data_IF_731276902503
#
_entry.id   IF_731276902503
#
_cell.length_a   1.000
_cell.length_b   1.000
_cell.length_c   1.000
_cell.angle_alpha   90.00
_cell.angle_beta   90.00
_cell.angle_gamma   90.00
#
_symmetry.space_group_name_H-M   'P 1'
#
loop_
_entity.id
_entity.type
_entity.pdbx_description
1 polymer ?
2 non-polymer ?
3 non-polymer ?
4 water ?
#
# COMPACT_ATOMS: atom_id res chain seq x y z
N UNK A 28 29.21 -0.85 -7.71
CA UNK A 28 28.26 -0.51 -6.66
C UNK A 28 26.83 -0.89 -7.07
N UNK A 29 26.30 -1.95 -6.48
CA UNK A 29 25.02 -2.52 -6.89
C UNK A 29 24.04 -2.56 -5.71
N UNK A 30 22.78 -2.28 -6.01
CA UNK A 30 21.69 -2.35 -5.04
C UNK A 30 20.81 -3.54 -5.40
N UNK A 31 20.52 -4.37 -4.41
CA UNK A 31 19.61 -5.51 -4.58
C UNK A 31 18.34 -5.24 -3.79
N UNK A 32 17.21 -5.19 -4.49
CA UNK A 32 15.91 -4.98 -3.86
C UNK A 32 15.20 -6.33 -3.78
N UNK A 33 14.83 -6.72 -2.57
CA UNK A 33 14.10 -7.97 -2.34
C UNK A 33 12.62 -7.63 -2.26
N UNK A 34 11.84 -8.14 -3.20
CA UNK A 34 10.42 -7.88 -3.23
C UNK A 34 10.05 -6.84 -4.28
N UNK A 35 9.12 -7.19 -5.16
CA UNK A 35 8.69 -6.32 -6.25
C UNK A 35 7.25 -5.84 -6.06
N UNK A 36 6.89 -5.52 -4.82
CA UNK A 36 5.59 -4.92 -4.53
C UNK A 36 5.56 -3.47 -4.95
N UNK A 37 4.55 -2.76 -4.44
CA UNK A 37 4.43 -1.33 -4.76
C UNK A 37 5.62 -0.55 -4.21
N UNK A 38 6.10 -0.91 -3.03
CA UNK A 38 7.22 -0.18 -2.45
C UNK A 38 8.55 -0.50 -3.13
N UNK A 39 8.83 -1.79 -3.32
CA UNK A 39 10.10 -2.16 -3.92
C UNK A 39 10.23 -1.71 -5.36
N UNK A 40 9.17 -1.86 -6.15
CA UNK A 40 9.21 -1.42 -7.54
C UNK A 40 9.31 0.10 -7.63
N UNK A 41 8.79 0.82 -6.63
CA UNK A 41 8.95 2.27 -6.62
C UNK A 41 10.39 2.65 -6.33
N UNK A 42 11.02 2.00 -5.36
CA UNK A 42 12.43 2.23 -5.10
C UNK A 42 13.27 1.88 -6.32
N UNK A 43 12.93 0.78 -7.00
CA UNK A 43 13.68 0.38 -8.19
C UNK A 43 13.59 1.47 -9.27
N UNK A 44 12.39 1.97 -9.54
CA UNK A 44 12.23 2.99 -10.56
C UNK A 44 12.95 4.28 -10.18
N UNK A 45 12.82 4.70 -8.92
CA UNK A 45 13.40 5.98 -8.52
C UNK A 45 14.92 5.91 -8.42
N UNK A 46 15.45 4.80 -7.91
CA UNK A 46 16.90 4.68 -7.77
C UNK A 46 17.58 4.48 -9.12
N UNK A 47 16.94 3.73 -10.02
CA UNK A 47 17.50 3.56 -11.36
C UNK A 47 17.49 4.87 -12.13
N UNK A 48 16.42 5.65 -12.00
CA UNK A 48 16.36 6.95 -12.67
C UNK A 48 17.42 7.89 -12.14
N UNK A 49 17.88 7.70 -10.90
CA UNK A 49 18.92 8.54 -10.32
C UNK A 49 20.32 8.13 -10.74
N UNK A 50 20.47 7.02 -11.46
CA UNK A 50 21.76 6.56 -11.95
C UNK A 50 22.31 5.34 -11.26
N UNK A 51 21.60 4.78 -10.28
CA UNK A 51 22.12 3.64 -9.54
C UNK A 51 21.88 2.34 -10.30
N UNK A 52 22.70 1.34 -9.97
CA UNK A 52 22.60 0.01 -10.56
C UNK A 52 21.74 -0.85 -9.63
N UNK A 53 20.49 -1.08 -10.02
CA UNK A 53 19.51 -1.74 -9.16
C UNK A 53 18.96 -2.96 -9.87
N UNK A 54 18.86 -4.07 -9.15
CA UNK A 54 18.16 -5.27 -9.59
C UNK A 54 17.15 -5.67 -8.53
N UNK A 55 16.02 -6.22 -8.98
CA UNK A 55 14.92 -6.60 -8.10
C UNK A 55 14.71 -8.09 -8.19
N UNK A 56 14.35 -8.71 -7.05
CA UNK A 56 14.13 -10.14 -6.96
C UNK A 56 12.79 -10.39 -6.27
N UNK A 57 11.86 -11.02 -6.98
CA UNK A 57 10.50 -11.26 -6.51
C UNK A 57 10.23 -12.75 -6.44
N UNK A 58 9.56 -13.18 -5.37
CA UNK A 58 9.37 -14.61 -5.14
C UNK A 58 8.23 -15.19 -5.95
N UNK A 59 7.27 -14.35 -6.34
CA UNK A 59 6.16 -14.80 -7.15
C UNK A 59 6.67 -15.43 -8.44
N UNK A 60 6.17 -16.62 -8.82
CA UNK A 60 6.62 -17.23 -10.08
C UNK A 60 6.21 -16.41 -11.30
N UNK A 61 5.15 -15.62 -11.19
CA UNK A 61 4.70 -14.76 -12.27
C UNK A 61 4.17 -13.47 -11.66
N UNK A 62 3.89 -12.50 -12.52
CA UNK A 62 3.29 -11.25 -12.08
C UNK A 62 1.77 -11.37 -12.19
N UNK A 63 1.08 -10.98 -11.12
CA UNK A 63 -0.37 -11.00 -11.08
C UNK A 63 -0.90 -9.59 -10.87
N UNK A 64 -1.81 -9.16 -11.74
CA UNK A 64 -2.57 -7.94 -11.48
C UNK A 64 -3.55 -8.26 -10.34
N UNK A 65 -3.32 -7.64 -9.19
CA UNK A 65 -3.96 -8.05 -7.94
C UNK A 65 -5.47 -8.19 -8.08
N UNK A 66 -6.10 -7.27 -8.82
CA UNK A 66 -7.54 -7.34 -8.97
C UNK A 66 -8.26 -6.71 -7.81
N UNK A 67 -7.83 -5.51 -7.44
CA UNK A 67 -8.43 -4.77 -6.34
C UNK A 67 -8.22 -3.29 -6.59
N UNK A 68 -8.85 -2.47 -5.75
CA UNK A 68 -8.63 -1.05 -5.82
C UNK A 68 -7.55 -0.59 -4.86
N UNK A 69 -7.07 0.63 -5.08
CA UNK A 69 -6.14 1.28 -4.17
C UNK A 69 -6.36 2.78 -4.27
N UNK A 70 -6.19 3.46 -3.15
CA UNK A 70 -6.34 4.90 -3.07
C UNK A 70 -4.96 5.56 -3.03
N UNK A 71 -4.80 6.64 -3.80
CA UNK A 71 -3.52 7.31 -3.96
C UNK A 71 -3.76 8.80 -3.76
N UNK A 72 -3.31 9.31 -2.62
CA UNK A 72 -3.46 10.72 -2.32
C UNK A 72 -2.49 11.58 -3.08
N UNK A 73 -2.65 12.90 -2.95
CA UNK A 73 -1.76 13.82 -3.66
C UNK A 73 -0.31 13.73 -3.24
N UNK A 74 -0.03 13.37 -1.98
CA UNK A 74 1.35 13.31 -1.51
C UNK A 74 2.15 12.25 -2.25
N UNK A 75 1.52 11.14 -2.62
CA UNK A 75 2.22 10.09 -3.37
C UNK A 75 2.15 10.35 -4.88
N UNK A 76 1.10 11.03 -5.34
CA UNK A 76 1.05 11.43 -6.74
C UNK A 76 2.24 12.29 -7.12
N UNK A 77 2.76 13.08 -6.18
CA UNK A 77 3.96 13.86 -6.45
C UNK A 77 5.18 12.97 -6.63
N UNK A 78 5.23 11.84 -5.92
CA UNK A 78 6.31 10.88 -6.15
C UNK A 78 6.15 10.22 -7.51
N UNK A 79 4.91 9.92 -7.91
CA UNK A 79 4.69 9.38 -9.25
C UNK A 79 5.02 10.40 -10.33
N UNK A 80 4.94 11.69 -10.00
CA UNK A 80 5.36 12.72 -10.94
C UNK A 80 6.86 12.66 -11.21
N UNK A 81 7.64 12.31 -10.18
CA UNK A 81 9.09 12.19 -10.36
C UNK A 81 9.44 10.97 -11.20
N UNK A 82 8.58 9.95 -11.21
CA UNK A 82 8.78 8.81 -12.08
C UNK A 82 8.26 9.05 -13.49
N UNK A 83 7.60 10.18 -13.74
CA UNK A 83 6.94 10.40 -15.00
C UNK A 83 5.63 9.65 -15.17
N UNK A 84 4.98 9.26 -14.07
CA UNK A 84 3.79 8.42 -14.11
C UNK A 84 2.52 9.15 -13.68
N UNK A 85 2.62 10.36 -13.15
CA UNK A 85 1.44 11.03 -12.61
C UNK A 85 0.41 11.32 -13.69
N UNK A 86 0.85 11.89 -14.81
CA UNK A 86 -0.07 12.22 -15.89
C UNK A 86 -0.78 10.98 -16.40
N UNK A 87 -0.06 9.86 -16.50
CA UNK A 87 -0.69 8.62 -16.93
C UNK A 87 -1.69 8.12 -15.89
N UNK A 88 -1.29 8.09 -14.62
CA UNK A 88 -2.17 7.58 -13.58
C UNK A 88 -3.44 8.41 -13.45
N UNK A 89 -3.36 9.71 -13.72
CA UNK A 89 -4.56 10.54 -13.73
C UNK A 89 -5.53 10.12 -14.83
N UNK A 90 -5.06 9.40 -15.85
CA UNK A 90 -5.92 9.01 -16.96
C UNK A 90 -6.71 7.74 -16.65
N UNK A 91 -6.09 6.79 -15.93
CA UNK A 91 -6.82 5.56 -15.61
C UNK A 91 -7.80 5.78 -14.46
N UNK A 92 -7.28 6.11 -13.29
CA UNK A 92 -8.05 6.06 -12.06
C UNK A 92 -9.20 7.07 -12.03
N UNK A 93 -10.07 6.86 -11.04
CA UNK A 93 -11.20 7.74 -10.80
C UNK A 93 -10.79 8.89 -9.89
N UNK A 94 -11.28 10.08 -10.20
CA UNK A 94 -10.99 11.29 -9.44
C UNK A 94 -12.22 11.68 -8.62
N UNK A 95 -12.37 11.17 -7.40
CA UNK A 95 -13.58 11.48 -6.62
C UNK A 95 -13.59 12.93 -6.18
N UNK A 96 -14.76 13.56 -6.26
CA UNK A 96 -14.89 14.94 -5.81
C UNK A 96 -14.85 15.05 -4.30
N UNK A 97 -15.31 14.01 -3.58
CA UNK A 97 -15.41 14.05 -2.14
C UNK A 97 -15.06 12.69 -1.55
N UNK A 98 -14.61 12.70 -0.30
CA UNK A 98 -14.63 11.52 0.55
C UNK A 98 -15.81 11.69 1.50
N UNK A 99 -16.76 10.76 1.41
CA UNK A 99 -17.91 10.75 2.31
C UNK A 99 -17.71 9.69 3.38
N UNK A 100 -17.83 10.09 4.64
CA UNK A 100 -17.98 9.15 5.74
C UNK A 100 -19.46 9.09 6.09
N UNK A 101 -20.03 7.90 6.05
CA UNK A 101 -21.46 7.72 6.27
C UNK A 101 -21.70 6.67 7.33
N UNK A 102 -22.70 6.90 8.18
CA UNK A 102 -23.13 5.88 9.13
C UNK A 102 -23.68 4.69 8.37
N UNK A 103 -23.23 3.50 8.72
CA UNK A 103 -23.65 2.31 7.99
C UNK A 103 -25.14 2.03 8.11
N UNK A 104 -25.71 2.28 9.29
CA UNK A 104 -27.11 1.94 9.54
C UNK A 104 -28.04 2.98 8.93
N UNK A 105 -27.82 4.26 9.22
CA UNK A 105 -28.74 5.31 8.81
C UNK A 105 -28.35 5.97 7.49
N UNK A 106 -27.10 5.85 7.06
CA UNK A 106 -26.65 6.57 5.90
C UNK A 106 -26.38 8.04 6.12
N UNK A 107 -26.43 8.51 7.37
CA UNK A 107 -26.11 9.89 7.66
C UNK A 107 -24.65 10.18 7.33
N UNK A 108 -24.39 11.38 6.83
CA UNK A 108 -23.05 11.78 6.44
C UNK A 108 -22.30 12.30 7.66
N UNK A 109 -21.26 11.58 8.07
CA UNK A 109 -20.43 12.00 9.18
C UNK A 109 -19.34 12.97 8.77
N UNK A 110 -18.92 12.93 7.51
CA UNK A 110 -17.90 13.85 7.01
C UNK A 110 -17.97 13.89 5.49
N UNK A 111 -17.68 15.06 4.94
CA UNK A 111 -17.64 15.28 3.49
C UNK A 111 -16.31 15.98 3.19
N UNK A 112 -15.27 15.18 2.98
CA UNK A 112 -13.91 15.71 2.81
C UNK A 112 -13.71 16.14 1.36
N UNK A 113 -13.54 17.44 1.10
CA UNK A 113 -13.48 17.91 -0.29
C UNK A 113 -12.18 17.49 -0.97
N UNK A 114 -12.32 16.88 -2.15
CA UNK A 114 -11.17 16.50 -2.96
C UNK A 114 -11.29 17.16 -4.33
N UNK A 115 -11.20 16.37 -5.40
CA UNK A 115 -11.43 16.90 -6.74
C UNK A 115 -10.53 18.07 -7.08
N UNK A 116 -11.14 19.12 -7.62
CA UNK A 116 -10.38 20.32 -7.97
C UNK A 116 -9.80 21.01 -6.74
N UNK A 117 -10.49 20.91 -5.59
CA UNK A 117 -9.94 21.48 -4.37
C UNK A 117 -8.67 20.77 -3.95
N UNK A 118 -8.64 19.44 -4.05
CA UNK A 118 -7.44 18.69 -3.70
C UNK A 118 -6.28 19.06 -4.61
N UNK A 119 -6.54 19.21 -5.91
CA UNK A 119 -5.48 19.59 -6.83
C UNK A 119 -4.91 20.96 -6.50
N UNK A 120 -5.79 21.91 -6.18
CA UNK A 120 -5.34 23.27 -5.89
C UNK A 120 -4.71 23.38 -4.51
N UNK A 121 -5.27 22.69 -3.52
CA UNK A 121 -4.80 22.85 -2.14
C UNK A 121 -3.59 21.98 -1.83
N UNK A 122 -3.44 20.86 -2.52
CA UNK A 122 -2.37 19.91 -2.22
C UNK A 122 -1.37 19.73 -3.34
N UNK A 123 -1.56 20.40 -4.48
CA UNK A 123 -0.61 20.32 -5.56
C UNK A 123 -0.67 19.05 -6.39
N UNK A 124 -1.64 18.19 -6.16
CA UNK A 124 -1.81 16.97 -6.94
C UNK A 124 -3.23 16.45 -6.74
N UNK A 125 -3.61 15.49 -7.57
CA UNK A 125 -4.95 14.95 -7.56
C UNK A 125 -5.06 13.75 -6.61
N UNK A 126 -6.24 13.61 -6.01
CA UNK A 126 -6.58 12.42 -5.24
C UNK A 126 -7.31 11.46 -6.18
N UNK A 127 -6.71 10.30 -6.43
CA UNK A 127 -7.27 9.33 -7.37
C UNK A 127 -7.48 8.01 -6.67
N UNK A 128 -8.49 7.28 -7.14
CA UNK A 128 -8.70 5.87 -6.81
C UNK A 128 -8.59 5.08 -8.10
N UNK A 129 -7.87 3.96 -8.05
CA UNK A 129 -7.38 3.31 -9.27
C UNK A 129 -7.28 1.81 -9.05
N UNK A 130 -7.29 1.08 -10.16
CA UNK A 130 -7.03 -0.36 -10.13
C UNK A 130 -5.62 -0.63 -9.63
N UNK A 131 -5.51 -1.41 -8.56
CA UNK A 131 -4.19 -1.67 -7.96
C UNK A 131 -3.31 -2.50 -8.90
N UNK A 132 -3.89 -3.51 -9.54
CA UNK A 132 -3.11 -4.35 -10.42
C UNK A 132 -2.53 -3.59 -11.60
N UNK A 133 -3.33 -2.69 -12.19
CA UNK A 133 -2.83 -1.89 -13.30
C UNK A 133 -1.80 -0.87 -12.85
N UNK A 134 -1.93 -0.33 -11.64
CA UNK A 134 -0.88 0.53 -11.09
C UNK A 134 0.38 -0.29 -10.83
N UNK A 135 0.22 -1.47 -10.22
CA UNK A 135 1.37 -2.32 -9.94
C UNK A 135 2.10 -2.70 -11.23
N UNK A 136 1.35 -2.99 -12.30
CA UNK A 136 1.98 -3.35 -13.56
C UNK A 136 2.70 -2.17 -14.19
N UNK A 137 2.06 -0.99 -14.19
CA UNK A 137 2.70 0.19 -14.74
C UNK A 137 3.95 0.58 -13.95
N UNK A 138 3.95 0.31 -12.65
CA UNK A 138 5.11 0.64 -11.82
C UNK A 138 6.31 -0.23 -12.18
N UNK A 139 6.09 -1.53 -12.33
CA UNK A 139 7.18 -2.43 -12.68
C UNK A 139 7.66 -2.19 -14.11
N UNK A 140 6.75 -1.80 -15.01
CA UNK A 140 7.14 -1.49 -16.38
C UNK A 140 8.04 -0.26 -16.43
N UNK A 141 8.04 0.57 -15.39
CA UNK A 141 8.94 1.71 -15.31
C UNK A 141 10.35 1.32 -14.92
N UNK A 142 10.56 0.09 -14.45
CA UNK A 142 11.89 -0.39 -14.12
C UNK A 142 12.61 -0.81 -15.41
N UNK A 143 13.93 -0.63 -15.43
CA UNK A 143 14.72 -0.98 -16.60
C UNK A 143 14.53 -2.45 -16.93
N UNK A 144 14.22 -2.78 -18.19
CA UNK A 144 13.92 -4.17 -18.53
C UNK A 144 15.14 -5.07 -18.34
N UNK A 145 14.89 -6.32 -17.97
CA UNK A 145 15.95 -7.25 -17.70
C UNK A 145 16.56 -7.14 -16.32
N UNK A 146 16.00 -6.30 -15.44
CA UNK A 146 16.50 -6.14 -14.09
C UNK A 146 15.53 -6.61 -13.02
N UNK A 147 14.31 -7.01 -13.39
CA UNK A 147 13.33 -7.55 -12.46
C UNK A 147 13.22 -9.05 -12.69
N UNK A 148 13.45 -9.83 -11.65
CA UNK A 148 13.44 -11.29 -11.74
C UNK A 148 12.36 -11.86 -10.84
N UNK A 149 11.50 -12.70 -11.40
CA UNK A 149 10.47 -13.41 -10.67
C UNK A 149 10.96 -14.82 -10.32
N UNK A 150 10.20 -15.49 -9.46
CA UNK A 150 10.61 -16.79 -9.00
C UNK A 150 11.87 -16.81 -8.17
N UNK A 151 12.24 -15.67 -7.58
CA UNK A 151 13.45 -15.54 -6.79
C UNK A 151 13.03 -15.32 -5.33
N UNK A 152 12.97 -16.42 -4.58
CA UNK A 152 12.54 -16.39 -3.19
C UNK A 152 13.79 -16.38 -2.30
N UNK A 153 13.96 -15.30 -1.54
CA UNK A 153 15.10 -15.19 -0.64
C UNK A 153 14.95 -16.15 0.53
N UNK A 154 15.95 -16.99 0.74
CA UNK A 154 15.99 -17.93 1.86
C UNK A 154 17.02 -17.57 2.92
N UNK A 155 18.19 -17.06 2.51
CA UNK A 155 19.23 -16.67 3.44
C UNK A 155 19.93 -15.43 2.92
N UNK A 156 20.23 -14.50 3.82
CA UNK A 156 20.91 -13.26 3.48
C UNK A 156 21.97 -13.00 4.55
N UNK A 157 23.21 -12.81 4.12
CA UNK A 157 24.37 -12.75 5.02
C UNK A 157 25.08 -11.43 4.79
N UNK A 158 25.07 -10.57 5.81
CA UNK A 158 25.85 -9.34 5.79
C UNK A 158 27.32 -9.65 5.99
N UNK A 159 28.06 -9.87 4.90
CA UNK A 159 29.46 -10.25 4.99
C UNK A 159 30.37 -9.11 5.44
N UNK A 160 29.84 -7.90 5.59
CA UNK A 160 30.66 -6.78 6.01
C UNK A 160 30.87 -5.74 4.93
N UNK A 161 31.60 -6.12 3.88
CA UNK A 161 31.78 -5.25 2.73
C UNK A 161 30.70 -5.45 1.66
N UNK A 162 30.01 -6.60 1.70
CA UNK A 162 28.97 -6.90 0.73
C UNK A 162 27.98 -7.85 1.40
N UNK A 163 26.89 -8.14 0.69
CA UNK A 163 25.83 -9.00 1.19
C UNK A 163 25.56 -10.09 0.16
N UNK A 164 25.50 -11.34 0.64
CA UNK A 164 25.19 -12.48 -0.21
C UNK A 164 23.71 -12.84 -0.04
N UNK A 165 22.99 -12.91 -1.16
CA UNK A 165 21.59 -13.28 -1.18
C UNK A 165 21.46 -14.69 -1.72
N UNK A 166 20.79 -15.57 -0.97
CA UNK A 166 20.59 -16.95 -1.36
C UNK A 166 19.12 -17.18 -1.67
N UNK A 167 18.84 -17.69 -2.87
CA UNK A 167 17.48 -17.85 -3.36
C UNK A 167 17.08 -19.32 -3.33
N UNK A 168 15.77 -19.55 -3.18
CA UNK A 168 15.25 -20.90 -3.02
C UNK A 168 15.50 -21.78 -4.25
N UNK A 169 15.68 -21.18 -5.42
CA UNK A 169 15.93 -21.94 -6.64
C UNK A 169 17.41 -22.31 -6.82
N UNK A 170 18.21 -22.19 -5.76
CA UNK A 170 19.61 -22.55 -5.82
C UNK A 170 20.54 -21.44 -6.27
N UNK A 171 20.05 -20.47 -7.03
CA UNK A 171 20.88 -19.38 -7.50
C UNK A 171 21.11 -18.37 -6.37
N UNK A 172 22.10 -17.50 -6.58
CA UNK A 172 22.47 -16.51 -5.58
C UNK A 172 23.02 -15.27 -6.28
N UNK A 173 23.09 -14.17 -5.52
CA UNK A 173 23.65 -12.93 -6.02
C UNK A 173 24.33 -12.19 -4.87
N UNK A 174 25.01 -11.10 -5.22
CA UNK A 174 25.73 -10.27 -4.25
C UNK A 174 25.51 -8.81 -4.61
N UNK A 175 25.39 -7.97 -3.59
CA UNK A 175 25.24 -6.54 -3.81
C UNK A 175 25.90 -5.79 -2.65
N UNK A 176 26.03 -4.48 -2.83
CA UNK A 176 26.67 -3.66 -1.82
C UNK A 176 25.70 -3.28 -0.70
N UNK A 177 24.44 -3.02 -1.04
CA UNK A 177 23.37 -2.88 -0.07
C UNK A 177 22.18 -3.70 -0.55
N UNK A 178 21.32 -4.06 0.39
CA UNK A 178 20.08 -4.76 0.09
C UNK A 178 18.92 -3.95 0.67
N UNK A 179 17.87 -3.80 -0.12
CA UNK A 179 16.67 -3.09 0.29
C UNK A 179 15.60 -4.10 0.66
N UNK A 180 15.10 -4.01 1.89
CA UNK A 180 14.08 -4.94 2.35
C UNK A 180 12.68 -4.48 2.03
N UNK A 181 12.12 -5.00 0.94
CA UNK A 181 10.77 -4.68 0.51
C UNK A 181 9.93 -5.95 0.37
N UNK A 182 10.17 -6.92 1.26
CA UNK A 182 9.47 -8.19 1.22
C UNK A 182 8.16 -8.17 2.02
N UNK A 183 7.64 -6.99 2.34
CA UNK A 183 6.31 -6.89 2.92
C UNK A 183 6.22 -7.39 4.35
N UNK A 184 4.98 -7.75 4.72
CA UNK A 184 4.66 -8.11 6.11
C UNK A 184 5.51 -9.28 6.57
N UNK A 185 5.60 -10.33 5.76
CA UNK A 185 6.38 -11.53 6.10
C UNK A 185 7.82 -11.40 5.63
N UNK A 186 8.43 -10.24 5.89
CA UNK A 186 9.76 -9.93 5.39
C UNK A 186 10.79 -10.95 5.85
N UNK A 187 11.45 -11.59 4.90
CA UNK A 187 12.59 -12.46 5.21
C UNK A 187 13.80 -11.66 5.64
N UNK A 188 13.89 -10.39 5.23
CA UNK A 188 15.02 -9.56 5.63
C UNK A 188 14.90 -9.17 7.10
N UNK A 189 13.70 -8.80 7.54
CA UNK A 189 13.48 -8.54 8.95
C UNK A 189 13.68 -9.80 9.79
N UNK A 190 13.30 -10.95 9.24
CA UNK A 190 13.44 -12.21 9.97
C UNK A 190 14.91 -12.53 10.23
N UNK A 191 15.74 -12.49 9.18
CA UNK A 191 17.16 -12.76 9.35
C UNK A 191 17.85 -11.72 10.21
N UNK A 192 17.23 -10.56 10.40
CA UNK A 192 17.81 -9.48 11.18
C UNK A 192 17.39 -9.54 12.65
N UNK A 193 16.12 -9.86 12.93
CA UNK A 193 15.59 -9.83 14.29
C UNK A 193 15.16 -11.18 14.83
N UNK A 194 15.11 -12.22 14.01
CA UNK A 194 14.66 -13.52 14.45
C UNK A 194 13.27 -13.84 13.91
N UNK A 195 12.76 -14.99 14.36
CA UNK A 195 11.54 -15.55 13.79
C UNK A 195 10.30 -14.70 14.06
N UNK A 196 10.35 -13.79 15.03
CA UNK A 196 9.22 -12.93 15.41
C UNK A 196 8.08 -13.74 16.04
N UNK A 197 7.48 -13.21 17.10
CA UNK A 197 6.42 -13.91 17.79
C UNK A 197 5.20 -14.06 16.89
N UNK A 198 4.40 -15.11 17.09
CA UNK A 198 3.19 -15.28 16.26
C UNK A 198 2.16 -14.20 16.54
N UNK A 199 1.45 -13.80 15.50
CA UNK A 199 0.39 -12.81 15.59
C UNK A 199 -0.89 -13.44 15.07
N UNK A 200 -1.91 -13.49 15.93
CA UNK A 200 -3.19 -14.07 15.55
C UNK A 200 -4.02 -13.07 14.76
N UNK A 201 -4.84 -13.58 13.86
CA UNK A 201 -5.68 -12.77 12.98
C UNK A 201 -7.11 -12.82 13.50
N UNK A 202 -7.53 -11.74 14.17
CA UNK A 202 -8.85 -11.66 14.75
C UNK A 202 -9.81 -10.81 13.94
N UNK A 203 -9.31 -10.17 12.89
CA UNK A 203 -10.12 -9.37 11.98
C UNK A 203 -9.93 -9.90 10.56
N UNK A 204 -10.82 -9.47 9.66
CA UNK A 204 -10.83 -9.97 8.30
C UNK A 204 -11.31 -8.85 7.37
N UNK A 205 -10.92 -8.95 6.10
CA UNK A 205 -11.22 -7.93 5.10
C UNK A 205 -11.81 -8.60 3.87
N UNK A 206 -13.09 -8.33 3.61
CA UNK A 206 -13.73 -8.79 2.39
C UNK A 206 -13.42 -7.82 1.26
N UNK A 207 -13.15 -8.36 0.07
CA UNK A 207 -12.85 -7.55 -1.09
C UNK A 207 -13.61 -8.11 -2.29
N UNK A 208 -14.04 -7.20 -3.17
CA UNK A 208 -14.78 -7.61 -4.36
C UNK A 208 -14.79 -6.47 -5.37
N UNK A 209 -14.68 -6.83 -6.65
CA UNK A 209 -14.88 -5.90 -7.75
C UNK A 209 -16.26 -6.14 -8.36
N UNK A 210 -16.97 -5.05 -8.64
CA UNK A 210 -18.35 -5.12 -9.11
C UNK A 210 -18.43 -4.49 -10.49
N UNK A 211 -18.76 -5.29 -11.48
CA UNK A 211 -19.10 -4.82 -12.82
C UNK A 211 -20.37 -5.52 -13.28
N UNK A 212 -21.00 -4.95 -14.30
CA UNK A 212 -22.23 -5.48 -14.85
C UNK A 212 -23.36 -4.48 -14.78
N UNK A 213 -24.54 -4.93 -15.20
CA UNK A 213 -25.73 -4.09 -15.11
C UNK A 213 -26.16 -3.91 -13.67
N UNK A 214 -25.67 -4.73 -12.75
CA UNK A 214 -25.91 -4.50 -11.33
C UNK A 214 -25.31 -3.17 -10.89
N UNK A 215 -24.21 -2.75 -11.53
CA UNK A 215 -23.62 -1.44 -11.25
C UNK A 215 -24.39 -0.33 -11.95
N UNK A 216 -24.79 -0.55 -13.19
CA UNK A 216 -25.52 0.46 -13.94
C UNK A 216 -26.94 0.66 -13.41
N UNK A 217 -27.52 -0.36 -12.76
CA UNK A 217 -28.88 -0.22 -12.25
C UNK A 217 -28.94 0.68 -11.02
N UNK A 218 -27.88 0.71 -10.22
CA UNK A 218 -27.84 1.48 -8.99
C UNK A 218 -26.73 2.53 -9.00
N UNK A 219 -26.33 2.98 -10.20
CA UNK A 219 -25.21 3.90 -10.30
C UNK A 219 -25.53 5.26 -9.67
N UNK A 220 -26.82 5.61 -9.59
CA UNK A 220 -27.18 6.90 -9.04
C UNK A 220 -26.90 7.00 -7.54
N UNK A 221 -26.86 5.86 -6.85
CA UNK A 221 -26.64 5.83 -5.41
C UNK A 221 -25.25 5.32 -5.04
N UNK A 222 -24.40 5.05 -6.03
CA UNK A 222 -23.04 4.58 -5.78
C UNK A 222 -22.09 5.78 -5.88
N UNK A 223 -21.58 6.22 -4.75
CA UNK A 223 -20.76 7.41 -4.69
C UNK A 223 -19.31 7.09 -5.04
N UNK A 224 -18.58 8.04 -5.62
CA UNK A 224 -17.22 7.73 -6.11
C UNK A 224 -16.25 7.31 -5.02
N UNK A 225 -16.40 7.81 -3.80
CA UNK A 225 -15.48 7.44 -2.71
C UNK A 225 -16.20 7.65 -1.39
N UNK A 226 -16.57 6.56 -0.73
CA UNK A 226 -17.36 6.62 0.49
C UNK A 226 -16.93 5.48 1.41
N UNK A 227 -16.87 5.76 2.71
CA UNK A 227 -16.63 4.75 3.73
C UNK A 227 -17.86 4.65 4.62
N UNK A 228 -18.38 3.44 4.78
CA UNK A 228 -19.55 3.17 5.60
C UNK A 228 -19.08 2.65 6.96
N UNK A 229 -19.32 3.42 8.01
CA UNK A 229 -18.90 3.07 9.36
C UNK A 229 -20.05 2.50 10.17
N UNK A 230 -19.74 1.59 11.08
CA UNK A 230 -20.68 1.14 12.10
C UNK A 230 -19.90 1.01 13.41
N UNK A 231 -20.45 0.23 14.34
CA UNK A 231 -19.89 0.18 15.70
C UNK A 231 -18.57 -0.59 15.74
N UNK A 232 -18.49 -1.73 15.05
CA UNK A 232 -17.30 -2.57 15.10
C UNK A 232 -16.83 -3.03 13.72
N UNK A 233 -17.34 -2.44 12.64
CA UNK A 233 -16.95 -2.84 11.29
C UNK A 233 -17.15 -1.66 10.35
N UNK A 234 -16.65 -1.84 9.13
CA UNK A 234 -16.72 -0.77 8.14
C UNK A 234 -16.64 -1.38 6.75
N UNK A 235 -17.04 -0.57 5.76
CA UNK A 235 -16.87 -0.94 4.35
C UNK A 235 -16.47 0.31 3.58
N UNK A 236 -15.30 0.26 2.95
CA UNK A 236 -14.83 1.33 2.08
C UNK A 236 -15.13 0.96 0.64
N UNK A 237 -15.68 1.91 -0.12
CA UNK A 237 -16.11 1.66 -1.48
C UNK A 237 -15.66 2.82 -2.37
N UNK A 238 -15.15 2.50 -3.56
CA UNK A 238 -14.75 3.52 -4.53
C UNK A 238 -14.60 2.88 -5.89
N UNK A 239 -14.69 3.72 -6.93
CA UNK A 239 -14.48 3.27 -8.30
C UNK A 239 -12.98 3.11 -8.58
N UNK A 240 -12.68 2.33 -9.62
CA UNK A 240 -11.30 1.99 -9.94
C UNK A 240 -10.78 2.63 -11.22
N UNK A 241 -11.66 3.11 -12.10
CA UNK A 241 -11.24 3.79 -13.32
C UNK A 241 -12.04 5.08 -13.49
N UNK A 242 -11.56 5.93 -14.39
CA UNK A 242 -12.30 7.14 -14.73
C UNK A 242 -13.61 6.87 -15.43
N UNK A 243 -13.75 5.69 -16.04
CA UNK A 243 -14.99 5.34 -16.74
C UNK A 243 -16.11 4.93 -15.79
N UNK A 244 -15.81 4.71 -14.51
CA UNK A 244 -16.80 4.34 -13.50
C UNK A 244 -17.53 3.04 -13.87
N UNK A 245 -16.87 2.18 -14.63
CA UNK A 245 -17.43 0.89 -15.02
C UNK A 245 -17.05 -0.24 -14.06
N UNK A 246 -16.31 0.06 -12.99
CA UNK A 246 -15.88 -0.95 -12.04
C UNK A 246 -15.93 -0.35 -10.64
N UNK A 247 -16.55 -1.09 -9.72
CA UNK A 247 -16.77 -0.63 -8.36
C UNK A 247 -16.14 -1.63 -7.40
N UNK A 248 -15.35 -1.13 -6.46
CA UNK A 248 -14.59 -1.96 -5.55
C UNK A 248 -14.95 -1.61 -4.11
N UNK A 249 -15.12 -2.63 -3.27
CA UNK A 249 -15.24 -2.40 -1.85
C UNK A 249 -14.25 -3.27 -1.09
N UNK A 250 -13.85 -2.79 0.09
CA UNK A 250 -12.98 -3.51 1.01
C UNK A 250 -13.49 -3.25 2.42
N UNK A 251 -13.63 -4.30 3.21
CA UNK A 251 -14.24 -4.21 4.53
C UNK A 251 -13.23 -4.48 5.63
N UNK A 252 -13.69 -4.32 6.87
CA UNK A 252 -12.96 -4.71 8.06
C UNK A 252 -13.91 -5.26 9.09
N UNK A 253 -14.00 -6.58 9.20
CA UNK A 253 -15.02 -7.24 10.00
C UNK A 253 -14.37 -8.15 11.04
N UNK A 254 -14.86 -8.18 12.27
CA UNK A 254 -14.37 -9.17 13.24
C UNK A 254 -14.57 -10.58 12.72
N UNK A 255 -13.63 -11.46 13.07
CA UNK A 255 -13.60 -12.79 12.50
C UNK A 255 -12.89 -13.74 13.45
N UNK A 256 -13.20 -15.02 13.32
CA UNK A 256 -12.50 -16.05 14.08
C UNK A 256 -11.03 -16.11 13.64
N UNK A 257 -10.24 -16.85 14.41
CA UNK A 257 -8.80 -16.95 14.15
C UNK A 257 -8.55 -17.58 12.79
N UNK A 258 -7.83 -16.85 11.93
CA UNK A 258 -7.54 -17.32 10.58
C UNK A 258 -6.50 -18.43 10.65
N UNK A 259 -6.91 -19.65 10.31
CA UNK A 259 -6.03 -20.81 10.28
C UNK A 259 -6.20 -21.56 8.97
N UNK A 260 -6.05 -20.84 7.86
CA UNK A 260 -6.18 -21.42 6.52
C UNK A 260 -4.80 -21.51 5.87
N UNK A 261 -4.68 -22.43 4.91
CA UNK A 261 -3.42 -22.65 4.23
C UNK A 261 -3.05 -21.52 3.27
N UNK A 262 -3.97 -20.60 2.99
CA UNK A 262 -3.73 -19.51 2.07
C UNK A 262 -3.95 -18.16 2.72
N UNK A 263 -3.55 -17.12 1.99
CA UNK A 263 -3.72 -15.74 2.43
C UNK A 263 -5.06 -15.15 2.02
N UNK A 264 -5.91 -15.92 1.36
CA UNK A 264 -7.22 -15.43 0.93
C UNK A 264 -8.12 -16.63 0.65
N UNK A 265 -9.36 -16.54 1.13
CA UNK A 265 -10.36 -17.58 0.91
C UNK A 265 -11.58 -16.94 0.26
N UNK A 266 -12.33 -17.76 -0.48
CA UNK A 266 -13.52 -17.27 -1.16
C UNK A 266 -14.65 -17.06 -0.15
N UNK A 267 -15.23 -15.86 -0.18
CA UNK A 267 -16.34 -15.52 0.69
C UNK A 267 -17.65 -15.83 -0.03
N UNK A 268 -18.76 -15.26 0.43
CA UNK A 268 -20.06 -15.51 -0.18
C UNK A 268 -21.01 -14.38 0.18
N UNK A 269 -22.08 -14.27 -0.60
CA UNK A 269 -23.08 -13.24 -0.35
C UNK A 269 -23.78 -13.47 0.99
N UNK A 270 -23.99 -14.74 1.36
CA UNK A 270 -24.61 -15.04 2.65
C UNK A 270 -23.72 -14.59 3.80
N UNK A 271 -22.41 -14.77 3.66
CA UNK A 271 -21.48 -14.30 4.69
C UNK A 271 -21.53 -12.79 4.82
N UNK A 272 -21.56 -12.07 3.71
CA UNK A 272 -21.56 -10.61 3.75
C UNK A 272 -22.89 -10.07 4.25
N UNK A 273 -23.99 -10.72 3.87
CA UNK A 273 -25.31 -10.29 4.34
C UNK A 273 -25.40 -10.38 5.86
N UNK A 274 -24.90 -11.48 6.44
CA UNK A 274 -24.91 -11.63 7.89
C UNK A 274 -23.94 -10.65 8.54
N UNK A 275 -22.78 -10.43 7.92
CA UNK A 275 -21.78 -9.55 8.50
C UNK A 275 -22.25 -8.10 8.52
N UNK A 276 -22.97 -7.68 7.47
CA UNK A 276 -23.42 -6.30 7.34
C UNK A 276 -24.93 -6.17 7.49
N UNK A 277 -25.52 -6.98 8.37
CA UNK A 277 -26.95 -6.88 8.64
C UNK A 277 -27.26 -5.52 9.26
N UNK A 278 -28.35 -4.91 8.82
CA UNK A 278 -28.77 -3.61 9.29
C UNK A 278 -28.19 -2.44 8.53
N UNK A 279 -27.23 -2.67 7.64
CA UNK A 279 -26.63 -1.59 6.89
C UNK A 279 -27.61 -0.99 5.88
N UNK A 280 -27.31 0.24 5.47
CA UNK A 280 -28.07 1.01 4.49
C UNK A 280 -28.37 0.18 3.24
N UNK A 281 -29.52 0.38 2.60
CA UNK A 281 -29.82 -0.37 1.36
C UNK A 281 -28.73 -0.28 0.30
N UNK A 282 -28.04 0.86 0.21
CA UNK A 282 -26.94 0.97 -0.74
C UNK A 282 -25.88 -0.10 -0.50
N UNK A 283 -25.48 -0.29 0.77
CA UNK A 283 -24.54 -1.35 1.10
C UNK A 283 -25.13 -2.72 0.76
N UNK A 284 -26.42 -2.90 1.02
CA UNK A 284 -27.08 -4.17 0.70
C UNK A 284 -27.12 -4.40 -0.80
N UNK A 285 -27.38 -3.34 -1.59
CA UNK A 285 -27.32 -3.48 -3.04
C UNK A 285 -25.93 -3.87 -3.50
N UNK A 286 -24.90 -3.37 -2.83
CA UNK A 286 -23.53 -3.70 -3.22
C UNK A 286 -23.26 -5.19 -3.07
N UNK A 287 -23.70 -5.79 -1.96
CA UNK A 287 -23.46 -7.20 -1.73
C UNK A 287 -24.20 -8.06 -2.75
N UNK A 288 -25.41 -7.63 -3.14
CA UNK A 288 -26.16 -8.38 -4.14
C UNK A 288 -25.51 -8.29 -5.52
N UNK A 289 -24.79 -7.20 -5.79
CA UNK A 289 -24.19 -6.98 -7.10
C UNK A 289 -22.91 -7.76 -7.34
N UNK A 290 -22.39 -8.45 -6.33
CA UNK A 290 -21.12 -9.13 -6.46
C UNK A 290 -21.29 -10.47 -7.16
N UNK A 291 -20.19 -10.96 -7.74
CA UNK A 291 -20.11 -12.29 -8.31
C UNK A 291 -19.12 -13.18 -7.56
N UNK A 292 -17.93 -12.66 -7.25
CA UNK A 292 -16.92 -13.39 -6.51
C UNK A 292 -16.36 -12.48 -5.43
N UNK A 293 -16.37 -12.95 -4.18
CA UNK A 293 -15.86 -12.20 -3.03
C UNK A 293 -14.79 -13.03 -2.36
N UNK A 294 -13.65 -12.41 -2.09
CA UNK A 294 -12.55 -13.04 -1.37
C UNK A 294 -12.40 -12.41 0.01
N UNK A 295 -11.82 -13.18 0.93
CA UNK A 295 -11.68 -12.78 2.32
C UNK A 295 -10.22 -12.88 2.72
N UNK A 296 -9.71 -11.82 3.36
CA UNK A 296 -8.30 -11.73 3.69
C UNK A 296 -8.12 -11.48 5.18
N UNK A 297 -7.25 -12.21 5.86
CA UNK A 297 -7.05 -11.99 7.29
C UNK A 297 -6.21 -10.75 7.57
N UNK A 298 -6.51 -10.11 8.70
CA UNK A 298 -5.81 -8.92 9.14
C UNK A 298 -5.20 -9.17 10.51
N UNK A 299 -3.96 -8.72 10.69
CA UNK A 299 -3.24 -8.99 11.93
C UNK A 299 -3.76 -8.13 13.08
N UNK A 300 -3.74 -8.71 14.28
CA UNK A 300 -4.18 -7.98 15.47
C UNK A 300 -3.12 -6.99 15.93
N UNK A 301 -1.84 -7.32 15.77
CA UNK A 301 -0.75 -6.45 16.22
C UNK A 301 0.38 -6.51 15.20
N UNK A 302 1.29 -5.55 15.32
CA UNK A 302 2.45 -5.43 14.45
C UNK A 302 3.66 -5.05 15.29
N UNK A 303 4.85 -5.45 14.86
CA UNK A 303 6.07 -5.09 15.61
C UNK A 303 6.44 -3.62 15.39
N UNK A 304 7.38 -3.17 16.20
CA UNK A 304 7.89 -1.81 16.09
C UNK A 304 8.74 -1.66 14.82
N UNK A 305 8.91 -0.43 14.33
CA UNK A 305 9.64 -0.24 13.08
C UNK A 305 11.10 -0.64 13.18
N UNK A 306 11.61 -1.25 12.11
CA UNK A 306 13.03 -1.56 11.96
C UNK A 306 13.48 -0.98 10.63
N UNK A 307 14.28 0.08 10.68
CA UNK A 307 14.64 0.83 9.48
C UNK A 307 15.86 0.25 8.77
N UNK A 308 16.91 -0.09 9.51
CA UNK A 308 18.13 -0.56 8.87
C UNK A 308 19.03 -1.20 9.91
N UNK A 309 20.01 -1.96 9.41
CA UNK A 309 21.07 -2.53 10.24
C UNK A 309 22.19 -2.97 9.32
N UNK A 310 23.36 -2.33 9.45
CA UNK A 310 24.46 -2.67 8.57
C UNK A 310 24.15 -2.23 7.15
N UNK A 311 24.25 -3.18 6.21
CA UNK A 311 24.02 -2.90 4.80
C UNK A 311 22.60 -3.18 4.36
N UNK A 312 21.71 -3.61 5.25
CA UNK A 312 20.32 -3.88 4.93
C UNK A 312 19.46 -2.70 5.37
N UNK A 313 18.58 -2.26 4.47
CA UNK A 313 17.64 -1.18 4.76
C UNK A 313 16.25 -1.64 4.37
N UNK A 314 15.24 -1.23 5.14
CA UNK A 314 13.88 -1.71 4.97
C UNK A 314 12.94 -0.56 4.63
N UNK A 315 11.85 -0.90 3.95
CA UNK A 315 10.80 0.06 3.66
C UNK A 315 9.45 -0.64 3.69
N UNK A 316 8.39 0.16 3.76
CA UNK A 316 7.04 -0.34 3.67
C UNK A 316 6.67 -1.29 4.80
N UNK A 317 5.83 -2.27 4.46
CA UNK A 317 5.36 -3.24 5.44
C UNK A 317 6.50 -4.00 6.10
N UNK A 318 7.61 -4.18 5.38
CA UNK A 318 8.77 -4.84 5.96
C UNK A 318 9.36 -4.02 7.10
N UNK A 319 9.26 -2.69 7.00
CA UNK A 319 9.89 -1.80 7.96
C UNK A 319 8.95 -1.42 9.10
N UNK A 320 7.73 -0.97 8.77
CA UNK A 320 6.79 -0.45 9.76
C UNK A 320 5.41 -1.01 9.48
N UNK A 321 5.19 -2.30 9.74
CA UNK A 321 3.86 -2.87 9.52
C UNK A 321 2.83 -2.20 10.42
N UNK A 322 1.62 -2.04 9.89
CA UNK A 322 0.59 -1.27 10.56
C UNK A 322 -0.78 -1.88 10.28
N UNK A 323 -1.77 -1.43 11.02
CA UNK A 323 -3.16 -1.75 10.72
C UNK A 323 -3.62 -0.92 9.51
N UNK A 324 -4.37 -1.51 8.60
CA UNK A 324 -4.70 -0.80 7.34
C UNK A 324 -5.86 0.18 7.48
N UNK A 325 -6.16 0.60 8.71
CA UNK A 325 -7.32 1.43 8.97
C UNK A 325 -7.25 2.80 8.30
N UNK A 326 -6.07 3.22 7.82
CA UNK A 326 -5.91 4.54 7.24
C UNK A 326 -5.77 4.55 5.73
N UNK A 327 -5.67 3.38 5.09
CA UNK A 327 -5.47 3.27 3.64
C UNK A 327 -4.24 4.06 3.20
N UNK A 328 -3.17 4.00 4.00
CA UNK A 328 -1.95 4.73 3.73
C UNK A 328 -0.71 3.85 3.69
N UNK A 329 -0.85 2.55 3.88
CA UNK A 329 0.29 1.64 3.93
C UNK A 329 1.15 1.65 2.68
N UNK A 330 0.55 1.39 1.53
CA UNK A 330 1.30 1.43 0.28
C UNK A 330 1.84 2.83 -0.02
N UNK A 331 1.07 3.86 0.35
CA UNK A 331 1.56 5.22 0.18
C UNK A 331 2.79 5.47 1.03
N UNK A 332 2.83 4.90 2.24
CA UNK A 332 4.02 5.01 3.07
C UNK A 332 5.18 4.22 2.48
N UNK A 333 4.91 3.08 1.85
CA UNK A 333 5.97 2.30 1.22
C UNK A 333 6.61 3.08 0.08
N UNK A 334 5.81 3.79 -0.71
CA UNK A 334 6.35 4.60 -1.79
C UNK A 334 7.05 5.83 -1.25
N UNK A 335 6.52 6.42 -0.17
CA UNK A 335 7.19 7.55 0.45
C UNK A 335 8.54 7.15 1.02
N UNK A 336 8.63 5.95 1.60
CA UNK A 336 9.93 5.44 2.04
C UNK A 336 10.88 5.29 0.87
N UNK A 337 10.39 4.74 -0.25
CA UNK A 337 11.23 4.58 -1.43
C UNK A 337 11.74 5.91 -1.93
N UNK A 338 10.89 6.94 -1.91
CA UNK A 338 11.31 8.25 -2.38
C UNK A 338 12.34 8.89 -1.44
N UNK A 339 12.07 8.84 -0.13
CA UNK A 339 12.99 9.43 0.83
C UNK A 339 14.32 8.68 0.86
N UNK A 340 14.28 7.35 0.74
CA UNK A 340 15.51 6.58 0.71
C UNK A 340 16.37 6.94 -0.50
N UNK A 341 15.73 7.17 -1.65
CA UNK A 341 16.48 7.58 -2.84
C UNK A 341 17.11 8.95 -2.64
N UNK A 342 16.39 9.88 -2.01
CA UNK A 342 16.96 11.19 -1.73
C UNK A 342 18.17 11.10 -0.81
N UNK A 343 18.17 10.14 0.12
CA UNK A 343 19.28 10.00 1.05
C UNK A 343 20.47 9.30 0.41
N UNK A 344 20.22 8.33 -0.47
CA UNK A 344 21.31 7.69 -1.19
C UNK A 344 21.92 8.62 -2.24
N UNK A 345 21.10 9.54 -2.78
CA UNK A 345 21.62 10.54 -3.70
C UNK A 345 22.56 11.50 -2.98
N UNK A 346 22.34 11.73 -1.69
CA UNK A 346 23.17 12.68 -0.94
C UNK A 346 24.50 12.08 -0.52
N UNK A 347 24.53 10.78 -0.23
CA UNK A 347 25.72 10.14 0.32
C UNK A 347 26.38 9.16 -0.63
N UNK A 348 25.63 8.52 -1.51
CA UNK A 348 26.17 7.48 -2.36
C UNK A 348 26.27 6.15 -1.62
N UNK A 349 26.44 5.08 -2.40
CA UNK A 349 26.53 3.75 -1.82
C UNK A 349 27.78 3.56 -0.98
N UNK A 350 28.82 4.37 -1.20
CA UNK A 350 30.03 4.25 -0.40
C UNK A 350 29.78 4.64 1.05
N UNK A 351 28.80 5.50 1.31
CA UNK A 351 28.43 5.89 2.66
C UNK A 351 26.99 5.50 2.96
N UNK A 352 26.72 4.19 2.95
CA UNK A 352 25.36 3.72 3.15
C UNK A 352 24.87 3.97 4.58
N UNK A 353 25.77 3.91 5.56
CA UNK A 353 25.36 4.09 6.95
C UNK A 353 24.76 5.47 7.18
N UNK A 354 25.39 6.51 6.62
CA UNK A 354 24.83 7.85 6.73
C UNK A 354 23.50 7.95 5.99
N UNK A 355 23.39 7.28 4.84
CA UNK A 355 22.13 7.29 4.10
C UNK A 355 21.01 6.64 4.89
N UNK A 356 21.29 5.48 5.49
CA UNK A 356 20.26 4.77 6.25
C UNK A 356 19.87 5.55 7.49
N UNK A 357 20.84 6.23 8.13
CA UNK A 357 20.51 7.05 9.30
C UNK A 357 19.68 8.26 8.91
N UNK A 358 20.03 8.90 7.79
CA UNK A 358 19.28 10.07 7.32
C UNK A 358 17.87 9.68 6.87
N UNK A 359 17.70 8.45 6.39
CA UNK A 359 16.41 8.00 5.89
C UNK A 359 15.45 7.68 7.02
N UNK A 360 15.94 7.07 8.10
CA UNK A 360 15.11 6.86 9.27
C UNK A 360 14.76 8.19 9.95
N UNK A 361 15.73 9.09 10.06
CA UNK A 361 15.51 10.37 10.73
C UNK A 361 14.53 11.26 9.97
N UNK A 362 14.39 11.07 8.66
CA UNK A 362 13.50 11.87 7.84
C UNK A 362 12.16 11.18 7.59
N UNK A 363 11.91 10.04 8.21
CA UNK A 363 10.67 9.29 7.99
C UNK A 363 10.00 8.79 9.27
N UNK A 364 10.71 8.70 10.40
CA UNK A 364 10.15 8.05 11.57
C UNK A 364 9.06 8.87 12.22
N UNK A 365 9.13 10.20 12.12
CA UNK A 365 8.07 11.03 12.68
C UNK A 365 6.79 10.91 11.87
N UNK A 366 6.90 10.94 10.54
CA UNK A 366 5.72 10.78 9.70
C UNK A 366 5.10 9.40 9.87
N UNK A 367 5.94 8.36 9.94
CA UNK A 367 5.42 7.02 10.14
C UNK A 367 4.75 6.89 11.50
N UNK A 368 5.30 7.54 12.52
CA UNK A 368 4.70 7.47 13.85
C UNK A 368 3.36 8.19 13.89
N UNK A 369 3.24 9.30 13.17
CA UNK A 369 1.97 10.02 13.11
C UNK A 369 0.89 9.17 12.46
N UNK A 370 1.22 8.51 11.35
CA UNK A 370 0.26 7.61 10.70
C UNK A 370 -0.09 6.45 11.61
N UNK A 371 0.89 5.97 12.38
CA UNK A 371 0.65 4.83 13.28
C UNK A 371 -0.38 5.18 14.34
N UNK A 372 -0.23 6.34 14.99
CA UNK A 372 -1.14 6.72 16.06
C UNK A 372 -2.52 7.12 15.54
N UNK A 373 -2.64 7.46 14.26
CA UNK A 373 -3.95 7.76 13.71
C UNK A 373 -4.72 6.48 13.40
N UNK A 374 -4.05 5.49 12.81
CA UNK A 374 -4.68 4.18 12.65
C UNK A 374 -4.96 3.52 14.00
N UNK A 375 -4.16 3.86 15.02
CA UNK A 375 -4.44 3.37 16.36
C UNK A 375 -5.79 3.89 16.86
N UNK A 376 -6.04 5.18 16.69
CA UNK A 376 -7.33 5.75 17.09
C UNK A 376 -8.45 5.33 16.15
N UNK A 377 -8.14 4.88 14.94
CA UNK A 377 -9.13 4.41 13.99
C UNK A 377 -10.19 5.47 13.70
N UNK A 378 -9.72 6.71 13.51
CA UNK A 378 -10.62 7.85 13.38
C UNK A 378 -10.40 8.62 12.09
N UNK A 379 -9.62 8.09 11.15
CA UNK A 379 -9.26 8.83 9.95
C UNK A 379 -10.49 9.17 9.11
N UNK A 380 -10.81 10.46 9.04
CA UNK A 380 -11.93 11.01 8.26
C UNK A 380 -13.29 10.50 8.75
N UNK A 381 -13.37 10.07 10.01
CA UNK A 381 -14.67 9.76 10.59
C UNK A 381 -15.52 11.02 10.71
N UNK A 382 -14.96 12.06 11.33
CA UNK A 382 -15.58 13.38 11.40
C UNK A 382 -14.84 14.35 10.47
N UNK A 383 -15.36 15.56 10.38
CA UNK A 383 -14.81 16.58 9.49
C UNK A 383 -13.49 17.08 10.07
N UNK A 384 -12.38 16.60 9.52
CA UNK A 384 -11.05 17.02 9.95
C UNK A 384 -10.22 17.43 8.74
N UNK A 385 -9.15 18.17 9.01
CA UNK A 385 -8.26 18.67 7.98
C UNK A 385 -7.24 17.62 7.59
N UNK A 386 -7.31 17.07 6.39
CA UNK A 386 -6.34 16.07 5.95
C UNK A 386 -5.07 16.63 5.33
N UNK A 387 -4.81 17.94 5.50
CA UNK A 387 -3.68 18.57 4.84
C UNK A 387 -2.35 17.96 5.26
N UNK A 388 -2.24 17.51 6.52
CA UNK A 388 -0.97 16.97 6.99
C UNK A 388 -0.60 15.67 6.30
N UNK A 389 -1.54 15.01 5.62
CA UNK A 389 -1.24 13.81 4.87
C UNK A 389 -1.08 14.16 3.40
N UNK A 390 -2.11 14.79 2.82
CA UNK A 390 -2.14 15.00 1.37
C UNK A 390 -1.18 16.09 0.94
N UNK A 391 -1.08 17.18 1.72
CA UNK A 391 -0.23 18.29 1.37
C UNK A 391 1.23 18.14 1.71
N UNK A 392 1.66 16.96 2.14
CA UNK A 392 3.05 16.75 2.52
C UNK A 392 3.97 16.83 1.30
N UNK A 393 5.07 17.54 1.46
CA UNK A 393 6.05 17.73 0.38
C UNK A 393 7.30 16.93 0.74
N UNK A 394 7.37 15.70 0.22
CA UNK A 394 8.52 14.85 0.51
C UNK A 394 9.80 15.44 -0.06
N UNK A 395 9.73 16.05 -1.24
CA UNK A 395 10.90 16.59 -1.91
C UNK A 395 11.23 18.01 -1.45
N UNK A 396 10.41 18.59 -0.58
CA UNK A 396 10.71 19.91 -0.03
C UNK A 396 11.34 19.83 1.34
N UNK A 397 11.34 18.64 1.93
CA UNK A 397 11.92 18.44 3.25
C UNK A 397 13.44 18.57 3.19
N UNK A 398 14.01 19.17 4.23
CA UNK A 398 15.45 19.24 4.39
C UNK A 398 15.94 17.98 5.07
N UNK A 399 16.88 17.27 4.45
CA UNK A 399 17.41 16.04 5.03
C UNK A 399 18.27 16.34 6.25
N UNK A 400 18.98 17.47 6.25
CA UNK A 400 19.91 17.84 7.32
C UNK A 400 20.98 16.78 7.53
X LIG B 1 3.92 -5.63 -0.39
X LIG B 1 2.96 -4.78 -1.14
X LIG B 1 3.32 -6.79 0.42
X LIG B 1 4.99 -6.22 -1.38
X LIG B 1 5.99 -7.17 -0.93
X LIG B 1 6.47 -7.97 -2.09
X LIG B 1 7.65 -8.73 -1.72
X LIG B 1 5.47 -8.99 -2.64
X LIG B 1 5.43 -8.96 -4.06
X LIG B 1 6.00 -10.33 -2.12
X LIG B 1 5.68 -11.41 -2.99
X LIG B 1 7.51 -10.07 -2.12
X LIG B 1 8.26 -10.92 -1.22
X LIG B 1 7.93 -11.28 0.06
X LIG B 1 8.80 -12.07 0.63
X LIG B 1 9.79 -12.25 -0.33
X LIG B 1 10.99 -12.97 -0.34
X LIG B 1 11.43 -13.70 0.69
X LIG B 1 11.74 -12.93 -1.47
X LIG B 1 11.29 -12.21 -2.51
X LIG B 1 10.18 -11.48 -2.61
X LIG B 1 9.46 -11.54 -1.48
X LIG B 1 -2.32 1.26 1.06
X LIG B 1 -2.60 2.41 0.38
X LIG B 1 -1.72 3.20 0.05
X LIG B 1 -3.90 2.70 0.04
X LIG B 1 -5.02 1.93 0.32
X LIG B 1 -6.14 2.29 -0.04
X LIG B 1 -4.71 0.71 1.04
X LIG B 1 -5.70 -0.09 1.36
X LIG B 1 -5.40 -1.26 2.04
X LIG B 1 -6.43 -2.12 2.39
X LIG B 1 -6.18 -3.30 3.08
X LIG B 1 -7.34 -4.21 3.43
X LIG B 1 -4.87 -3.63 3.43
X LIG B 1 -4.56 -4.90 4.19
X LIG B 1 -3.83 -2.77 3.09
X LIG B 1 -4.09 -1.60 2.41
X LIG B 1 -3.05 -0.70 2.05
X LIG B 1 -3.33 0.45 1.37
X LIG B 1 -1.66 -1.00 2.40
X LIG B 1 -0.92 -1.75 1.29
X LIG B 1 -1.69 -2.86 0.84
X LIG B 1 0.42 -2.24 1.82
X LIG B 1 0.87 -1.36 2.86
X LIG B 1 1.51 -2.33 0.74
X LIG B 1 1.22 -3.42 -0.12
X LIG B 1 2.90 -2.47 1.31
X LIG B 1 3.86 -2.46 0.24
X LIG B 1 5.22 -3.24 0.33
X LIG B 1 5.97 -2.76 1.58
X LIG B 1 5.98 -3.15 -0.94
X LIG B 1 4.77 -4.74 0.60
X LIG C 1 -8.10 -5.24 0.24
X LIG C 1 -7.25 -4.30 -0.14
X LIG C 1 -5.87 -4.50 -0.16
X LIG C 1 -5.38 -5.73 0.22
X LIG C 1 -6.27 -6.73 0.62
X LIG C 1 -7.62 -6.42 0.61
X LIG C 1 -7.88 -2.72 -0.63
#
# INVERSE_FOLDING_TARGET
>A
MGSDKIHHHHHHSSGENLYFQGHMRGRQKIAIVGAGLGGAAAATLLQQAGFDVEVFEQAPAFTRLGAGIQIGPNVMKIFRRMGLEQKLELMGSHPDFWFSRDGNTGDYLSRIPLGEFARREYGAAYITIHRGDLHALQIEAIQPGTVHFGKRLEKIVDEGDQVRLDFADGTHTVADIVIGADGIHSKIREELLGAEAPIYSGWVAHRALIRGVNLAQHADVFEPCVKWWSEDRHMMVYYTTGKRDEYYFVTGVPHEAWDFQGAFVDSSQEEMRAAFEGYHPTVQKLIDATESITKWPLRNRNPLPLWSRGRLVLLGDACHPMKPHMAQGACMAIEDAAMLTRCLQETGLSDHRTAFALYEANRKERASQVQSVSNANTWLYSQEDPAWVYGYDLYGQQLESGEAA
>B hetero
1 FAD PA O1A O2A O5B C5B C4B O4B C3B O3B C2B O2B C1B N9A C8A N7A C5A C6A N6A N1A C2A N3A C4A N1 C2 O2 N3 C4 O4 C4X N5 C5X C6 C7 C7M C8 C8M C9 C9A N10 C10 C1' C2' O2' C3' O3' C4' O4' C5' O5' P O1P O2P O3P
>C hetero
1 PYS N1 C2 C3 C4 C5 C6 S2
#
